data_IF_460374881957
#
_entry.id   IF_460374881957
#
_cell.length_a   1.000
_cell.length_b   1.000
_cell.length_c   1.000
_cell.angle_alpha   90.00
_cell.angle_beta   90.00
_cell.angle_gamma   90.00
#
_symmetry.space_group_name_H-M   'P 1'
#
loop_
_entity.id
_entity.type
_entity.pdbx_description
1 polymer ?
#
# COMPACT_ATOMS: atom_id res chain seq x y z
N UNK A 1 26.69 1.48 7.90
CA UNK A 1 25.54 1.38 7.32
C UNK A 1 25.38 -0.16 7.63
N UNK A 2 24.08 -0.58 8.40
CA UNK A 2 23.89 -1.92 8.01
C UNK A 2 23.43 -2.26 6.55
N UNK A 3 24.04 -3.98 6.12
CA UNK A 3 23.48 -4.19 4.66
C UNK A 3 22.51 -4.11 4.87
N UNK A 4 21.36 -4.02 4.03
CA UNK A 4 19.72 -4.08 3.90
C UNK A 4 19.83 -5.86 3.38
N UNK A 5 19.19 -6.61 4.39
CA UNK A 5 19.11 -7.82 4.11
C UNK A 5 18.00 -8.08 3.23
N UNK A 6 18.35 -9.08 2.00
CA UNK A 6 17.46 -9.56 1.02
C UNK A 6 16.82 -10.49 1.25
N UNK A 7 15.02 -11.46 1.20
CA UNK A 7 14.58 -12.41 1.81
C UNK A 7 14.39 -12.45 0.11
N UNK A 8 13.95 -13.77 -0.47
CA UNK A 8 13.08 -14.22 -1.11
C UNK A 8 12.87 -15.57 -0.66
N UNK A 9 11.01 -15.60 -0.87
CA UNK A 9 10.23 -16.29 -0.07
C UNK A 9 9.08 -16.63 -1.40
N UNK A 10 8.90 -18.26 -1.16
CA UNK A 10 8.11 -19.32 -1.95
C UNK A 10 6.53 -19.14 -1.32
N UNK A 11 5.91 -18.73 -2.08
CA UNK A 11 4.10 -18.48 -1.67
C UNK A 11 3.31 -20.14 -1.86
N UNK A 12 2.85 -20.33 -1.71
CA UNK A 12 2.88 -19.94 -0.06
C UNK A 12 3.48 -19.77 1.25
N UNK A 13 3.51 -18.67 1.45
CA UNK A 13 4.82 -18.81 2.55
C UNK A 13 4.71 -19.75 3.76
N UNK A 14 5.56 -20.02 4.94
CA UNK A 14 5.25 -20.70 5.71
C UNK A 14 5.28 -19.81 7.03
N UNK A 15 4.45 -20.41 8.31
CA UNK A 15 4.74 -19.51 9.56
C UNK A 15 6.35 -18.90 10.16
N UNK A 16 7.21 -20.19 9.57
CA UNK A 16 9.07 -20.28 10.06
C UNK A 16 9.48 -19.09 9.49
N UNK A 17 8.91 -18.63 8.25
CA UNK A 17 9.92 -18.31 7.11
C UNK A 17 9.32 -16.62 7.58
N UNK A 18 7.76 -16.58 7.77
CA UNK A 18 7.49 -14.85 8.21
C UNK A 18 7.94 -14.39 9.20
N UNK A 19 8.28 -15.46 10.03
CA UNK A 19 8.94 -15.21 11.68
C UNK A 19 10.53 -15.05 11.70
N UNK A 20 10.98 -15.37 10.42
CA UNK A 20 12.27 -14.83 10.03
C UNK A 20 12.37 -13.41 9.76
N UNK A 21 11.33 -12.80 9.67
CA UNK A 21 11.50 -11.78 8.90
C UNK A 21 11.64 -10.27 9.79
N UNK A 22 12.42 -9.72 9.40
CA UNK A 22 12.74 -8.13 10.25
C UNK A 22 12.31 -6.97 9.70
N UNK A 23 12.09 -5.80 10.24
CA UNK A 23 11.72 -4.70 10.00
C UNK A 23 13.23 -3.98 8.77
N UNK A 24 12.47 -3.64 7.78
CA UNK A 24 13.57 -3.24 6.75
C UNK A 24 13.93 -4.33 5.90
N UNK A 25 13.78 -5.83 5.98
CA UNK A 25 14.50 -6.42 4.86
C UNK A 25 13.36 -5.89 3.37
N UNK A 26 14.23 -6.71 2.57
CA UNK A 26 13.51 -6.59 1.13
C UNK A 26 13.24 -7.61 0.50
N UNK A 27 12.39 -7.87 0.19
CA UNK A 27 11.12 -9.14 0.35
C UNK A 27 11.14 -9.06 -1.23
N UNK A 28 10.99 -10.27 -1.91
CA UNK A 28 10.88 -10.58 -3.03
C UNK A 28 10.23 -11.84 -3.02
N UNK A 29 8.94 -11.79 -3.75
CA UNK A 29 8.09 -13.39 -3.81
C UNK A 29 7.75 -13.88 -4.86
N UNK A 30 8.24 -15.51 -4.66
CA UNK A 30 7.38 -16.22 -5.98
C UNK A 30 6.30 -17.05 -5.49
N UNK A 31 5.64 -17.48 -6.81
CA UNK A 31 4.83 -17.94 -6.65
C UNK A 31 3.04 -18.04 -6.71
N UNK A 32 1.89 -18.10 -6.20
CA UNK A 32 0.69 -17.41 -6.46
C UNK A 32 -0.02 -16.22 -5.43
N UNK A 33 0.10 -15.18 -5.76
CA UNK A 33 -0.42 -14.34 -4.71
C UNK A 33 -2.17 -14.04 -5.46
N UNK A 34 -3.20 -13.28 -4.85
CA UNK A 34 -4.37 -12.53 -4.75
C UNK A 34 -4.39 -11.03 -4.45
N UNK A 35 -5.13 -10.48 -5.11
CA UNK A 35 -5.51 -9.19 -4.73
C UNK A 35 -7.00 -9.17 -3.72
N UNK A 36 -7.20 -8.20 -2.50
CA UNK A 36 -8.36 -7.99 -1.96
C UNK A 36 -8.45 -6.47 -1.45
N UNK A 37 -9.61 -5.68 -1.62
CA UNK A 37 -9.73 -4.11 -1.80
C UNK A 37 -10.51 -4.22 -0.74
N UNK A 38 -11.03 -3.02 -1.26
CA UNK A 38 -12.57 -2.98 -0.68
C UNK A 38 -13.72 -3.57 -0.90
N UNK A 39 -14.24 -3.63 -2.44
CA UNK A 39 -14.87 -3.84 -2.89
C UNK A 39 -14.98 -5.74 -2.41
N UNK A 40 -13.97 -6.48 -2.29
CA UNK A 40 -13.46 -7.98 -2.00
C UNK A 40 -14.38 -7.63 -0.37
N UNK A 41 -13.77 -7.05 0.51
CA UNK A 41 -13.88 -7.07 1.84
C UNK A 41 -15.52 -6.91 2.09
N UNK A 42 -16.36 -5.55 1.24
CA UNK A 42 -17.72 -5.29 1.55
C UNK A 42 -18.61 -6.35 1.32
N UNK A 43 -17.91 -6.87 0.13
CA UNK A 43 -18.99 -8.18 -0.46
C UNK A 43 -18.53 -9.32 0.75
N UNK A 44 -17.68 -9.67 1.09
CA UNK A 44 -17.30 -11.00 1.60
C UNK A 44 -17.60 -10.84 3.56
N UNK A 45 -17.30 -9.44 3.83
CA UNK A 45 -17.56 -9.18 5.35
C UNK A 45 -18.27 -8.43 5.89
N UNK A 46 -19.15 -7.49 5.11
CA UNK A 46 -20.18 -6.67 5.36
C UNK A 46 -21.77 -7.43 4.54
N UNK A 47 -21.52 -7.72 3.74
CA UNK A 47 -22.61 -8.28 2.74
C UNK A 47 -22.88 -9.64 3.10
N UNK A 48 -21.58 -10.48 3.67
CA UNK A 48 -21.98 -12.15 3.57
C UNK A 48 -21.51 -13.00 2.67
N UNK A 49 -21.31 -12.30 1.42
CA UNK A 49 -21.01 -13.02 -0.27
C UNK A 49 -20.10 -14.22 0.03
N UNK A 50 -19.88 -15.53 -0.61
CA UNK A 50 -19.27 -16.85 -0.21
C UNK A 50 -17.29 -16.18 -1.27
N UNK A 51 -16.69 -16.40 -0.98
CA UNK A 51 -15.71 -16.08 -1.56
C UNK A 51 -15.80 -17.24 -3.16
N UNK A 52 -15.28 -16.56 -4.11
CA UNK A 52 -15.40 -17.37 -5.32
C UNK A 52 -14.53 -18.41 -5.49
N UNK A 53 -13.62 -18.35 -4.91
CA UNK A 53 -12.57 -19.73 -4.73
C UNK A 53 -12.37 -19.89 -3.30
N UNK A 54 -11.80 -21.04 -2.71
CA UNK A 54 -11.11 -21.34 -1.25
C UNK A 54 -10.05 -20.63 -1.41
N UNK A 55 -9.16 -19.26 -1.20
CA UNK A 55 -8.16 -18.39 -1.08
C UNK A 55 -7.55 -19.38 -0.46
N UNK A 56 -7.79 -19.75 1.03
CA UNK A 56 -6.66 -20.39 2.20
C UNK A 56 -6.07 -21.69 1.12
N UNK A 57 -6.41 -22.63 0.37
CA UNK A 57 -5.62 -23.06 -0.85
C UNK A 57 -4.93 -22.82 -1.59
N UNK A 58 -5.13 -21.65 -1.84
CA UNK A 58 -4.42 -20.82 -3.03
C UNK A 58 -3.14 -19.76 -2.75
N UNK A 59 -3.29 -19.09 -1.81
CA UNK A 59 -2.40 -18.43 -1.52
C UNK A 59 -2.64 -17.18 -0.24
N UNK A 60 -1.70 -17.35 0.99
CA UNK A 60 -1.55 -16.81 2.28
C UNK A 60 -0.99 -15.00 1.65
N UNK A 61 -1.09 -15.21 0.98
CA UNK A 61 -0.30 -13.55 0.32
C UNK A 61 -1.42 -12.48 -0.17
N UNK A 62 -2.04 -11.58 0.32
CA UNK A 62 -2.97 -10.36 -0.17
C UNK A 62 -2.23 -9.26 -0.63
N UNK A 63 -2.11 -8.82 -1.37
CA UNK A 63 -1.28 -7.34 -2.11
C UNK A 63 -2.46 -6.55 -2.42
N UNK A 64 -2.95 -5.76 -1.97
CA UNK A 64 -3.61 -4.21 -1.63
C UNK A 64 -3.57 -3.70 -3.15
N UNK A 65 -3.49 -3.87 -4.26
CA UNK A 65 -3.34 -3.34 -5.58
C UNK A 65 -4.51 -2.78 -6.76
N UNK A 66 -3.93 -2.52 -7.32
CA UNK A 66 -5.12 -2.59 -8.96
C UNK A 66 -4.17 -2.51 -9.86
N UNK A 67 -4.39 -4.04 -10.62
CA UNK A 67 -3.33 -4.06 -11.47
C UNK A 67 -3.84 -3.16 -12.83
N UNK A 68 -2.74 -2.78 -13.89
CA UNK A 68 -3.34 -2.08 -15.17
C UNK A 68 -3.25 -3.26 -16.26
N UNK A 69 -4.42 -3.94 -16.03
CA UNK A 69 -4.95 -5.36 -16.98
C UNK A 69 -5.91 -4.66 -18.28
N UNK A 70 -5.25 -5.43 -19.21
CA UNK A 70 -5.81 -5.49 -20.77
C UNK A 70 -6.19 -7.02 -21.18
N UNK A 71 -6.99 -6.81 -21.68
CA UNK A 71 -7.83 -8.36 -22.45
C UNK A 71 -6.28 -8.20 -23.22
N UNK A 72 -5.92 -9.69 -23.83
CA UNK A 72 -5.02 -10.03 -25.04
C UNK A 72 -5.71 -11.27 -26.05
N UNK A 73 -4.93 -11.23 -26.76
CA UNK A 73 -5.78 -11.50 -28.21
C UNK A 73 -6.08 -13.35 -27.98
N UNK A 74 -5.80 -14.01 -26.92
CA UNK A 74 -5.66 -15.39 -26.45
C UNK A 74 -6.66 -15.61 -25.19
N UNK A 75 -7.57 -14.49 -24.93
CA UNK A 75 -8.77 -14.07 -23.92
C UNK A 75 -8.34 -14.19 -22.40
N UNK A 76 -6.81 -13.94 -22.23
CA UNK A 76 -6.03 -13.74 -21.24
C UNK A 76 -6.02 -12.47 -20.66
N UNK A 77 -5.28 -12.14 -19.46
CA UNK A 77 -4.98 -10.37 -19.43
C UNK A 77 -3.63 -10.20 -19.35
N UNK A 78 -2.97 -9.28 -19.88
CA UNK A 78 -1.71 -8.68 -19.70
C UNK A 78 -1.69 -7.56 -18.84
N UNK A 79 -1.02 -7.58 -17.75
CA UNK A 79 -0.86 -6.75 -16.56
C UNK A 79 0.90 -5.82 -17.02
N UNK A 80 0.36 -4.65 -17.49
CA UNK A 80 1.81 -3.40 -17.68
C UNK A 80 2.20 -2.53 -16.49
N UNK A 81 1.37 -2.85 -15.52
CA UNK A 81 1.80 -2.47 -13.72
C UNK A 81 0.60 -2.57 -12.76
N UNK A 82 1.02 -2.62 -11.56
CA UNK A 82 0.50 -2.24 -10.58
C UNK A 82 0.44 -1.26 -9.39
N UNK A 83 -0.90 -0.54 -9.30
CA UNK A 83 -0.73 0.41 -7.85
C UNK A 83 -0.83 -0.06 -6.98
N UNK A 84 -0.22 -0.31 -5.97
CA UNK A 84 -0.78 -0.04 -4.43
C UNK A 84 -1.13 0.75 -3.97
N UNK A 85 -2.25 0.56 -2.52
CA UNK A 85 -3.09 1.33 -2.35
C UNK A 85 -2.68 1.21 -0.87
N UNK A 86 -2.71 2.14 0.04
CA UNK A 86 -2.41 2.58 1.30
C UNK A 86 -3.80 1.90 2.14
N UNK A 87 -3.25 1.06 2.92
CA UNK A 87 -3.95 0.15 3.35
C UNK A 87 -4.47 0.17 4.83
N UNK A 88 -4.59 1.40 5.42
CA UNK A 88 -4.62 1.69 6.70
C UNK A 88 -6.00 1.97 6.30
N UNK A 89 -6.64 2.44 5.57
CA UNK A 89 -8.34 2.60 5.30
C UNK A 89 -8.90 1.37 5.61
N UNK A 90 -7.91 -0.42 5.26
CA UNK A 90 -8.62 -1.07 5.42
C UNK A 90 -8.60 -1.92 6.79
N UNK A 91 -7.61 -1.10 7.79
CA UNK A 91 -7.92 -1.50 9.03
C UNK A 91 -8.78 -2.66 9.71
N UNK A 92 -10.25 -1.57 9.66
CA UNK A 92 -11.29 -2.47 10.17
C UNK A 92 -11.52 -4.07 9.13
N UNK A 93 -11.27 -3.76 8.48
CA UNK A 93 -11.59 -5.51 7.93
C UNK A 93 -10.21 -6.44 8.33
N UNK A 94 -9.34 -6.12 8.84
CA UNK A 94 -8.26 -7.02 8.66
C UNK A 94 -7.87 -7.86 9.71
N UNK A 95 -8.57 -8.02 10.58
CA UNK A 95 -8.91 -9.23 11.83
C UNK A 95 -10.08 -10.36 11.07
N UNK A 96 -11.36 -9.84 10.59
CA UNK A 96 -11.85 -11.17 9.78
C UNK A 96 -11.60 -11.24 8.68
N UNK A 97 -10.52 -10.40 7.66
CA UNK A 97 -9.80 -10.88 6.62
C UNK A 97 -9.10 -12.13 7.07
N UNK A 98 -8.08 -11.67 8.38
CA UNK A 98 -7.29 -13.11 8.36
C UNK A 98 -7.55 -14.39 9.05
N UNK A 99 -9.15 -13.88 9.91
CA UNK A 99 -10.21 -15.21 9.90
C UNK A 99 -11.13 -15.98 8.57
N UNK A 100 -10.88 -15.04 7.48
CA UNK A 100 -11.28 -15.49 6.23
C UNK A 100 -10.52 -16.35 5.45
N UNK A 101 -9.40 -15.92 5.20
CA UNK A 101 -8.20 -15.72 4.08
C UNK A 101 -7.34 -16.81 4.76
N UNK A 102 -7.02 -16.62 5.86
CA UNK A 102 -5.45 -17.10 6.48
C UNK A 102 -4.36 -16.48 6.00
N UNK A 103 -4.63 -15.28 5.62
CA UNK A 103 -3.34 -14.89 5.03
C UNK A 103 -2.46 -14.53 6.09
N UNK A 104 -0.90 -14.45 5.60
CA UNK A 104 0.24 -14.57 6.46
C UNK A 104 1.01 -13.09 6.07
N UNK A 105 0.87 -12.49 4.57
CA UNK A 105 1.18 -11.33 4.23
C UNK A 105 0.10 -10.59 3.80
N UNK A 106 0.22 -8.93 4.65
CA UNK A 106 -0.07 -7.91 3.60
C UNK A 106 0.36 -6.95 2.83
N UNK A 107 0.43 -6.71 1.67
CA UNK A 107 1.00 -6.13 0.85
C UNK A 107 0.40 -4.88 0.61
N UNK A 108 1.14 -3.68 0.59
CA UNK A 108 0.62 -2.33 0.22
C UNK A 108 1.05 -1.26 0.34
N UNK A 109 1.13 -0.09 0.43
CA UNK A 109 1.73 1.45 0.47
C UNK A 109 1.13 2.05 2.00
N UNK A 110 2.33 2.81 2.64
CA UNK A 110 2.16 3.51 3.37
C UNK A 110 2.00 2.97 4.92
N UNK A 111 2.00 1.45 5.29
CA UNK A 111 2.06 0.79 6.31
C UNK A 111 0.28 0.62 7.00
N UNK A 112 0.54 0.31 8.15
CA UNK A 112 -0.51 0.73 9.03
C UNK A 112 -0.13 0.96 10.35
N UNK A 113 -1.35 1.39 11.46
CA UNK A 113 -0.98 1.98 12.75
C UNK A 113 -0.33 1.23 13.59
N UNK A 114 0.39 1.65 14.27
CA UNK A 114 1.29 0.19 15.17
C UNK A 114 0.62 -0.49 16.48
N UNK A 115 -0.57 -0.12 16.51
CA UNK A 115 -1.94 -0.97 17.39
C UNK A 115 -2.48 -1.63 16.14
N UNK A 116 -2.68 -1.49 15.05
CA UNK A 116 -3.17 -2.26 14.12
C UNK A 116 -2.12 -3.08 14.01
N UNK A 117 -0.90 -3.52 14.20
CA UNK A 117 0.13 -4.84 14.14
C UNK A 117 0.47 -5.47 15.32
N UNK A 118 0.20 -4.49 16.17
CA UNK A 118 0.09 -5.27 17.68
C UNK A 118 -1.26 -6.05 17.83
N UNK A 119 -2.42 -5.44 17.89
CA UNK A 119 -4.18 -5.86 18.12
C UNK A 119 -4.22 -6.98 16.99
N UNK A 120 -4.00 -6.93 15.87
CA UNK A 120 -4.42 -7.55 14.66
C UNK A 120 -3.24 -8.60 13.81
N UNK A 121 -2.01 -7.87 13.20
CA UNK A 121 -1.68 -8.41 12.88
C UNK A 121 -0.91 -9.69 13.64
N UNK A 122 -0.07 -9.07 14.65
CA UNK A 122 0.64 -9.90 15.82
C UNK A 122 -0.30 -11.54 16.16
N UNK A 123 -1.47 -11.44 16.79
CA UNK A 123 -2.07 -12.91 16.73
C UNK A 123 -2.32 -13.88 15.82
N UNK A 124 -2.20 -13.25 14.46
CA UNK A 124 -2.23 -13.75 13.22
C UNK A 124 -0.97 -14.40 12.79
N UNK A 125 0.38 -14.32 13.61
CA UNK A 125 1.64 -14.29 13.01
C UNK A 125 1.64 -13.32 11.78
N UNK A 126 1.26 -12.46 11.16
CA UNK A 126 1.25 -11.99 10.00
C UNK A 126 2.65 -10.73 10.18
N UNK A 127 2.87 -10.72 8.52
CA UNK A 127 3.64 -9.20 8.20
C UNK A 127 2.60 -9.01 7.24
N UNK A 128 3.36 -7.20 7.37
CA UNK A 128 2.98 -6.22 6.46
C UNK A 128 4.16 -5.94 5.70
N UNK A 129 4.08 -5.74 3.88
CA UNK A 129 5.07 -5.65 3.68
C UNK A 129 4.58 -3.99 3.25
N UNK A 130 5.36 -3.26 2.85
CA UNK A 130 5.08 -1.89 2.26
C UNK A 130 5.77 -1.78 0.72
N UNK A 131 5.31 -1.46 -0.34
CA UNK A 131 5.35 -1.35 -1.67
C UNK A 131 6.77 -0.06 -1.57
N UNK A 132 8.26 0.22 -2.04
CA UNK A 132 9.37 1.02 -2.25
C UNK A 132 8.58 2.22 -3.11
N UNK A 133 8.64 3.46 -3.11
CA UNK A 133 8.40 4.74 -3.87
C UNK A 133 7.42 4.68 -5.18
N UNK A 134 7.37 6.15 -5.26
CA UNK A 134 6.24 6.14 -6.59
C UNK A 134 7.06 5.40 -7.67
N UNK A 135 6.73 5.38 -8.68
CA UNK A 135 7.05 4.73 -9.63
C UNK A 135 7.42 3.38 -10.30
N UNK A 136 7.40 2.67 -8.85
CA UNK A 136 7.56 1.03 -9.29
C UNK A 136 6.78 0.14 -9.70
N UNK A 137 5.51 0.40 -9.68
CA UNK A 137 4.54 -0.05 -10.26
C UNK A 137 4.78 -1.20 -11.67
N UNK A 138 5.34 -0.22 -12.60
CA UNK A 138 5.84 -1.12 -13.78
C UNK A 138 6.87 -1.91 -13.39
N UNK A 139 7.63 -1.51 -12.17
CA UNK A 139 8.39 -3.00 -11.97
C UNK A 139 7.80 -3.92 -11.61
N UNK A 140 6.88 -3.87 -10.58
CA UNK A 140 5.99 -4.90 -9.75
C UNK A 140 4.95 -5.86 -11.14
N UNK A 141 4.54 -5.08 -11.89
CA UNK A 141 4.14 -5.39 -13.14
C UNK A 141 4.99 -6.55 -13.69
N UNK A 142 6.43 -6.36 -14.42
CA UNK A 142 7.63 -7.34 -14.40
C UNK A 142 7.21 -8.60 -13.91
N UNK A 143 6.98 -8.31 -12.39
CA UNK A 143 6.70 -9.67 -11.47
C UNK A 143 6.11 -10.72 -12.16
N UNK A 144 4.95 -10.09 -11.92
CA UNK A 144 3.47 -10.98 -12.66
C UNK A 144 3.86 -11.59 -13.99
N UNK A 145 3.52 -12.93 -14.26
CA UNK A 145 3.44 -13.73 -15.24
C UNK A 145 2.53 -13.96 -15.78
N UNK A 146 1.32 -14.48 -14.90
CA UNK A 146 0.31 -14.72 -15.87
C UNK A 146 -0.77 -13.60 -14.74
N UNK A 147 -1.68 -13.46 -15.28
CA UNK A 147 -3.03 -13.85 -14.51
C UNK A 147 -3.74 -15.12 -14.31
N UNK A 148 -3.79 -15.86 -13.38
CA UNK A 148 -4.51 -17.44 -13.37
C UNK A 148 -5.90 -17.14 -13.31
N UNK A 149 -6.41 -16.08 -12.80
CA UNK A 149 -8.03 -16.13 -12.36
C UNK A 149 -8.31 -14.53 -12.31
N UNK A 150 -9.69 -14.04 -12.55
CA UNK A 150 -9.82 -12.95 -12.21
C UNK A 150 -11.91 -13.32 -11.46
N UNK A 151 -12.21 -12.54 -10.59
CA UNK A 151 -13.44 -12.64 -9.69
C UNK A 151 -14.28 -11.36 -9.62
N UNK A 152 -15.15 -11.26 -9.86
CA UNK A 152 -15.91 -9.69 -9.82
C UNK A 152 -15.78 -8.73 -10.85
N UNK A 153 -14.78 -8.68 -11.83
CA UNK A 153 -14.62 -7.75 -12.76
C UNK A 153 -15.53 -7.11 -12.86
N UNK A 154 -17.10 -7.34 -13.33
CA UNK A 154 -17.86 -6.64 -14.02
C UNK A 154 -18.70 -5.84 -12.82
N UNK A 155 -18.70 -6.59 -11.43
CA UNK A 155 -19.48 -5.99 -10.38
C UNK A 155 -18.44 -4.81 -9.91
N UNK A 156 -17.10 -5.16 -9.92
CA UNK A 156 -15.96 -4.10 -9.33
C UNK A 156 -15.22 -3.67 -9.72
N UNK A 157 -15.39 -3.33 -11.18
CA UNK A 157 -14.03 -2.87 -12.00
C UNK A 157 -12.85 -3.72 -11.75
N UNK A 158 -12.58 -3.34 -12.35
CA UNK A 158 -10.64 -3.64 -12.56
C UNK A 158 -9.97 -2.81 -11.34
N UNK A 159 -10.49 -2.02 -10.82
CA UNK A 159 -9.20 -1.80 -9.58
C UNK A 159 -9.91 -2.49 -8.71
N UNK A 160 -11.36 -3.30 -8.15
CA UNK A 160 -11.67 -3.55 -6.84
C UNK A 160 -11.83 -5.00 -6.93
N UNK A 161 -11.59 -5.87 -8.25
CA UNK A 161 -12.18 -6.83 -8.76
C UNK A 161 -10.72 -7.93 -8.00
N UNK A 162 -10.95 -9.07 -7.52
CA UNK A 162 -10.49 -10.25 -6.69
C UNK A 162 -9.36 -10.96 -8.32
N UNK A 163 -7.98 -10.64 -8.07
CA UNK A 163 -7.40 -11.14 -9.14
C UNK A 163 -6.01 -11.92 -8.27
N UNK A 164 -6.12 -12.74 -9.38
CA UNK A 164 -4.86 -14.14 -8.81
C UNK A 164 -3.83 -13.86 -9.23
N UNK A 165 -2.51 -13.78 -9.30
CA UNK A 165 -1.46 -13.91 -9.97
C UNK A 165 -0.32 -14.53 -9.92
N UNK A 166 0.57 -15.25 -11.11
CA UNK A 166 1.24 -15.93 -11.09
C UNK A 166 2.16 -15.14 -10.85
N UNK A 167 3.39 -14.93 -10.00
CA UNK A 167 4.39 -13.82 -9.25
C UNK A 167 5.60 -14.54 -10.10
N UNK A 168 6.95 -14.33 -10.07
CA UNK A 168 8.25 -15.17 -10.02
C UNK A 168 9.27 -13.00 -9.67
N UNK A 169 9.54 -13.64 -8.39
CA UNK A 169 10.68 -12.73 -7.71
C UNK A 169 10.02 -10.76 -7.52
N UNK A 170 8.53 -11.01 -7.69
CA UNK A 170 8.08 -9.88 -7.59
C UNK A 170 8.24 -8.93 -6.28
N UNK A 171 8.65 -7.69 -6.47
CA UNK A 171 9.19 -6.51 -5.47
C UNK A 171 10.01 -5.98 -5.78
N UNK A 172 10.76 -5.06 -5.38
CA UNK A 172 11.07 -4.98 -3.62
C UNK A 172 10.04 -5.18 -3.07
N UNK A 173 9.54 -5.21 -1.78
CA UNK A 173 9.25 -4.54 -0.75
C UNK A 173 9.89 -4.59 0.82
N UNK A 174 9.32 -4.01 1.37
CA UNK A 174 9.91 -3.87 2.92
C UNK A 174 9.33 -4.37 3.69
N UNK A 175 9.60 -5.02 4.65
CA UNK A 175 9.02 -5.49 5.97
C UNK A 175 9.16 -4.24 6.53
N UNK A 176 7.54 -3.73 7.33
CA UNK A 176 6.99 -3.10 7.88
C UNK A 176 7.26 -3.02 9.90
N UNK A 177 6.60 -4.49 10.08
CA UNK A 177 6.48 -4.28 11.33
C UNK A 177 7.32 -5.53 11.41
N UNK A 178 7.52 -5.45 13.28
CA UNK A 178 8.14 -7.20 13.51
C UNK A 178 7.67 -7.38 14.42
N UNK A 179 8.68 -8.77 15.07
CA UNK A 179 6.96 -9.44 15.91
C UNK A 179 6.70 -8.89 17.10
N UNK A 180 6.70 -8.02 17.23
CA UNK A 180 6.30 -7.38 18.56
C UNK A 180 5.49 -6.28 18.11
N UNK A 181 5.19 -6.32 17.03
CA UNK A 181 4.21 -5.33 16.66
C UNK A 181 4.47 -3.70 16.19
N UNK A 182 6.11 -3.43 16.64
CA UNK A 182 6.66 -2.07 15.82
C UNK A 182 6.79 -1.55 15.02
N UNK A 183 6.43 -0.73 14.37
CA UNK A 183 6.79 -0.19 12.49
C UNK A 183 7.56 0.46 12.50
N UNK A 184 8.16 -0.07 11.19
CA UNK A 184 9.37 0.83 10.49
C UNK A 184 9.15 2.29 10.78
N UNK A 185 8.09 2.32 9.79
CA UNK A 185 8.00 4.10 9.42
C UNK A 185 7.52 4.65 10.94
N UNK A 186 7.22 4.59 11.82
CA UNK A 186 6.97 5.21 13.30
C UNK A 186 7.94 5.29 13.97
N UNK A 187 8.62 4.24 13.97
CA UNK A 187 10.08 4.19 14.18
C UNK A 187 11.13 5.77 13.37
N UNK A 188 10.99 5.36 12.00
CA UNK A 188 11.51 6.31 11.56
C UNK A 188 11.06 8.10 11.94
N UNK A 189 9.74 7.91 12.02
CA UNK A 189 9.19 9.62 11.91
C UNK A 189 9.16 10.25 13.75
N UNK A 190 9.49 9.26 14.50
CA UNK A 190 10.31 9.40 15.85
C UNK A 190 12.08 9.77 15.92
N UNK A 191 12.14 9.19 15.19
CA UNK A 191 13.77 9.75 14.98
C UNK A 191 13.95 11.42 14.36
N UNK A 192 13.42 11.28 13.32
CA UNK A 192 13.18 12.26 12.68
C UNK A 192 12.51 13.40 13.52
N UNK A 193 11.62 13.23 13.76
CA UNK A 193 10.84 14.34 15.13
C UNK A 193 12.06 14.96 16.11
N UNK A 194 12.21 13.85 16.20
CA UNK A 194 13.64 14.17 17.97
C UNK A 194 14.78 15.04 17.05
N UNK A 195 15.13 14.95 15.94
CA UNK A 195 16.29 15.91 15.35
C UNK A 195 15.63 17.38 14.84
N UNK A 196 14.18 17.32 14.29
CA UNK A 196 13.42 18.23 14.24
C UNK A 196 13.84 19.74 15.12
N UNK A 197 13.38 19.24 16.55
CA UNK A 197 13.75 20.05 17.22
C UNK A 197 15.05 20.71 17.64
N UNK A 198 15.76 20.50 17.03
CA UNK A 198 17.19 20.65 17.24
C UNK A 198 17.54 21.15 15.91
N UNK A 199 17.26 21.24 15.06
CA UNK A 199 17.15 21.58 13.65
C UNK A 199 16.34 23.22 13.67
N UNK A 200 14.91 23.44 14.41
CA UNK A 200 14.61 24.32 14.51
C UNK A 200 14.92 25.35 15.65
N UNK A 201 16.25 25.00 16.48
CA UNK A 201 16.85 25.77 17.52
C UNK A 201 17.44 27.17 16.70
N UNK A 202 16.36 28.09 17.83
CA UNK A 202 16.63 29.40 17.14
C UNK A 202 16.11 30.33 15.68
N UNK A 203 15.51 28.97 14.92
CA UNK A 203 14.88 29.08 13.66
C UNK A 203 13.51 29.51 14.15
N UNK A 204 12.97 30.73 13.28
CA UNK A 204 11.45 30.89 13.45
C UNK A 204 11.24 29.78 12.22
N UNK A 205 9.71 29.07 13.03
CA UNK A 205 9.20 28.25 12.73
C UNK A 205 8.85 28.36 10.76
N UNK A 206 8.92 27.22 9.49
CA UNK A 206 8.44 28.02 8.60
C UNK A 206 6.61 27.89 8.52
N UNK A 207 6.27 29.08 8.15
CA UNK A 207 4.67 28.80 8.01
C UNK A 207 4.85 27.90 6.85
N UNK A 208 4.46 26.55 6.86
CA UNK A 208 4.26 25.82 6.03
C UNK A 208 2.90 25.47 5.24
N UNK A 209 2.45 26.30 4.16
CA UNK A 209 0.89 26.43 3.85
C UNK A 209 0.85 25.25 3.28
N UNK A 210 -0.02 24.26 3.02
CA UNK A 210 -0.23 23.04 2.29
C UNK A 210 -1.27 23.73 1.10
N UNK A 211 -0.59 23.65 -0.21
CA UNK A 211 -2.26 23.73 -1.01
C UNK A 211 -2.84 22.76 -1.25
N UNK A 212 -4.27 23.48 -0.64
CA UNK A 212 -5.21 22.93 -0.61
C UNK A 212 -6.15 22.04 0.70
N UNK A 213 -5.63 22.29 1.66
CA UNK A 213 -5.81 22.14 3.08
C UNK A 213 -6.25 22.51 3.94
N UNK A 214 -7.87 22.78 4.07
CA UNK A 214 -9.01 23.50 4.65
C UNK A 214 -8.63 23.50 6.40
N UNK A 215 -7.16 23.88 6.49
CA UNK A 215 -7.09 23.68 7.57
C UNK A 215 -7.82 25.08 8.39
N UNK A 216 -8.03 25.36 9.79
CA UNK A 216 -8.98 26.53 10.22
C UNK A 216 -7.98 27.76 10.34
N UNK A 217 -8.15 28.39 10.30
CA UNK A 217 -7.23 29.49 10.87
C UNK A 217 -6.93 29.70 11.78
N UNK A 218 -7.27 29.03 12.61
CA UNK A 218 -6.94 28.75 14.30
C UNK A 218 -5.28 28.22 14.23
N UNK A 219 -5.40 27.54 13.43
CA UNK A 219 -4.16 26.19 13.04
C UNK A 219 -3.01 27.06 12.41
N UNK A 220 -3.44 28.03 11.98
CA UNK A 220 -2.09 28.45 10.94
C UNK A 220 -1.33 29.61 11.67
N UNK A 221 0.05 29.20 12.43
CA UNK A 221 0.93 30.11 13.35
C UNK A 221 1.30 31.31 11.64
N UNK A 222 -0.11 32.18 11.46
CA UNK A 222 0.19 33.54 10.90
C UNK A 222 1.57 34.31 11.58
N UNK A 223 2.77 34.25 11.07
CA UNK A 223 3.57 35.44 11.43
C UNK A 223 2.87 36.72 11.18
N UNK A 224 2.53 37.78 11.73
CA UNK A 224 1.90 38.98 11.88
C UNK A 224 1.51 38.98 10.03
N UNK A 225 0.32 39.55 9.68
CA UNK A 225 -0.06 39.37 8.70
C UNK A 225 0.42 40.84 7.56
N UNK A 226 1.30 40.09 6.55
CA UNK A 226 1.96 40.94 5.65
C UNK A 226 0.35 41.53 4.77
N UNK A 227 0.22 42.85 5.38
CA UNK A 227 -1.02 43.67 4.53
C UNK A 227 -0.55 43.77 2.86
N UNK A 228 0.11 43.35 2.35
CA UNK A 228 0.67 43.15 1.43
C UNK A 228 -1.08 42.66 0.04
N UNK A 229 -1.52 43.25 -0.38
CA UNK A 229 -2.68 42.80 -1.20
C UNK A 229 -2.37 41.89 -1.92
N UNK A 230 -2.36 40.01 -2.43
CA UNK A 230 -2.28 39.27 -2.72
C UNK A 230 -2.73 39.73 -4.54
N UNK A 231 -1.92 40.06 -5.57
CA UNK A 231 -2.32 40.01 -6.72
C UNK A 231 -2.57 39.03 -7.61
N UNK A 232 -3.91 38.99 -7.47
CA UNK A 232 -4.25 37.10 -8.39
C UNK A 232 -4.04 37.62 -9.74
N UNK A 233 -3.16 37.24 -10.40
CA UNK A 233 -2.49 36.93 -11.51
C UNK A 233 -3.45 35.91 -12.37
N UNK A 234 -4.39 36.58 -12.97
CA UNK A 234 -5.35 35.94 -14.12
C UNK A 234 -4.36 35.44 -15.04
N UNK A 235 -4.09 33.86 -14.63
CA UNK A 235 -3.78 33.16 -15.90
C UNK A 235 -4.91 32.69 -16.76
N UNK A 236 -4.73 33.72 -18.09
CA UNK A 236 -5.37 33.73 -19.72
C UNK A 236 -5.89 32.30 -19.13
N UNK A 237 -7.11 31.70 -19.93
CA UNK A 237 -7.55 30.44 -20.59
C UNK A 237 -6.54 30.08 -21.64
N UNK A 238 -5.80 28.79 -21.44
CA UNK A 238 -5.33 28.12 -22.60
C UNK A 238 -6.16 28.57 -23.99
N UNK A 239 -5.75 28.70 -24.93
CA UNK A 239 -6.68 29.27 -26.40
C UNK A 239 -6.01 27.64 -26.71
N UNK A 240 -6.61 26.75 -26.89
CA UNK A 240 -6.87 25.43 -27.77
C UNK A 240 -6.30 26.24 -29.13
N UNK A 241 -4.66 25.77 -29.83
CA UNK A 241 -4.76 26.09 -31.17
C UNK A 241 -5.71 25.54 -32.36
N UNK A 242 -6.72 25.39 -33.01
CA UNK A 242 -7.23 24.92 -33.44
C UNK A 242 -6.25 25.03 -34.43
N UNK A 243 -5.85 23.69 -35.03
CA UNK A 243 -5.30 23.49 -36.14
C UNK A 243 -6.40 22.57 -37.02
N UNK A 244 -6.33 23.18 -38.46
CA UNK A 244 -6.83 23.08 -39.07
C UNK A 244 -6.30 21.53 -40.45
#
# INVERSE_FOLDING_TARGET
MSQMRVVKLQVPVSQEDVDKLEQGDVVYLTGTIYTAREGVYKKVLESGDELPVDIRTISNVNFHCSPAASPNANGDYDVGAVTATASFRFGKWMKDWFDTSGAKIIIGKGGMPEEAYREVFMPYGARYLSTVGYGAGALLGRGIKRVKDVHWLEENGIAQAMWIFEVEEIGPFIVDNDREGNSLFVNHEHAVNAKLEKLYEGLKPPALKRYGETTSRADEVIGEPDNTPIQIVNVMPYQGSDKK
#
